data_IF_702824435853
#
_entry.id   IF_702824435853
#
_cell.length_a   1.000
_cell.length_b   1.000
_cell.length_c   1.000
_cell.angle_alpha   90.00
_cell.angle_beta   90.00
_cell.angle_gamma   90.00
#
_symmetry.space_group_name_H-M   'P 1'
#
loop_
_entity.id
_entity.type
_entity.pdbx_description
1 polymer ?
#
# COMPACT_ATOMS: atom_id res chain seq x y z
N UNK A 1 13.93 -8.55 -11.24
CA UNK A 1 13.56 -7.18 -10.58
C UNK A 1 13.72 -7.21 -8.94
N UNK A 2 14.49 -6.35 -8.31
CA UNK A 2 13.93 -6.21 -6.50
C UNK A 2 12.54 -5.74 -6.25
N UNK A 3 12.61 -6.08 -5.43
CA UNK A 3 10.85 -5.94 -4.58
C UNK A 3 10.80 -4.41 -4.56
N UNK A 4 11.72 -3.39 -4.04
CA UNK A 4 11.62 -2.46 -4.18
C UNK A 4 11.48 -1.39 -5.23
N UNK A 5 12.08 -2.36 -6.41
CA UNK A 5 12.18 -1.44 -7.42
C UNK A 5 10.82 -1.55 -8.76
N UNK A 6 10.19 -2.72 -8.32
CA UNK A 6 8.96 -2.68 -8.22
C UNK A 6 7.64 -1.93 -7.75
N UNK A 7 8.19 -1.62 -6.21
CA UNK A 7 7.58 -0.51 -5.55
C UNK A 7 7.51 0.41 -5.95
N UNK A 8 8.53 1.17 -6.44
CA UNK A 8 8.92 2.23 -6.93
C UNK A 8 8.11 2.14 -8.52
N UNK A 9 8.45 1.47 -9.41
CA UNK A 9 7.81 1.52 -11.01
C UNK A 9 6.18 1.57 -10.71
N UNK A 10 5.62 0.43 -10.37
CA UNK A 10 4.42 -0.02 -10.15
C UNK A 10 3.02 0.41 -9.39
N UNK A 11 3.83 0.98 -8.29
CA UNK A 11 2.92 1.86 -7.08
C UNK A 11 3.35 3.05 -6.95
N UNK A 12 4.76 3.33 -6.14
CA UNK A 12 4.86 5.12 -6.05
C UNK A 12 4.50 5.82 -7.25
N UNK A 13 5.31 5.57 -8.70
CA UNK A 13 4.83 6.46 -9.42
C UNK A 13 3.20 6.33 -10.13
N UNK A 14 2.47 5.29 -10.28
CA UNK A 14 1.18 6.00 -10.35
C UNK A 14 0.48 6.72 -9.51
N UNK A 15 0.94 6.34 -8.12
CA UNK A 15 0.71 7.27 -6.50
C UNK A 15 0.65 8.35 -6.96
N UNK A 16 1.79 9.10 -7.61
CA UNK A 16 2.60 10.34 -7.55
C UNK A 16 1.58 10.94 -8.31
N UNK A 17 1.61 10.09 -9.62
CA UNK A 17 0.25 10.82 -10.57
C UNK A 17 -0.78 11.12 -10.37
N UNK A 18 -1.50 10.19 -9.55
CA UNK A 18 -2.98 10.65 -9.04
C UNK A 18 -2.57 11.78 -7.65
N UNK A 19 -1.83 11.85 -7.54
CA UNK A 19 -1.80 12.56 -6.46
C UNK A 19 -1.49 13.98 -6.89
N UNK A 20 -0.63 14.06 -7.87
CA UNK A 20 -0.41 15.44 -8.70
C UNK A 20 -1.48 15.94 -9.76
N UNK A 21 -2.46 14.42 -10.39
CA UNK A 21 -3.76 14.78 -11.31
C UNK A 21 -4.62 15.55 -10.41
N UNK A 22 -5.06 15.17 -8.84
CA UNK A 22 -6.11 15.46 -8.18
C UNK A 22 -5.65 16.28 -6.83
N UNK A 23 -4.52 17.02 -6.77
CA UNK A 23 -4.04 17.41 -5.81
C UNK A 23 -5.61 18.86 -5.48
N UNK A 24 -5.77 19.18 -5.96
CA UNK A 24 -6.98 20.39 -5.59
C UNK A 24 -8.38 19.58 -4.88
N UNK A 25 -8.35 18.52 -4.71
CA UNK A 25 -9.57 17.52 -4.24
C UNK A 25 -8.98 16.92 -2.69
N UNK A 26 -7.66 16.80 -3.03
CA UNK A 26 -6.68 16.32 -1.49
C UNK A 26 -6.97 16.72 -0.29
N UNK A 27 -8.42 16.49 0.20
CA UNK A 27 -8.12 17.29 1.45
C UNK A 27 -8.42 16.19 3.02
N UNK A 28 -8.26 16.90 4.14
CA UNK A 28 -7.96 16.16 5.06
C UNK A 28 -9.33 15.08 5.23
N UNK A 29 -10.72 15.85 5.41
CA UNK A 29 -11.67 15.36 5.23
C UNK A 29 -11.68 14.03 3.96
N UNK A 30 -11.69 14.05 2.82
CA UNK A 30 -11.42 13.04 1.92
C UNK A 30 -10.70 12.34 2.11
N UNK A 31 -9.38 12.52 3.03
CA UNK A 31 -8.38 11.41 2.87
C UNK A 31 -8.36 10.33 4.59
N UNK A 32 -9.18 10.83 5.25
CA UNK A 32 -9.68 10.19 6.38
C UNK A 32 -10.23 9.15 6.34
N UNK A 33 -11.01 8.45 5.69
CA UNK A 33 -11.39 7.18 5.44
C UNK A 33 -10.65 6.08 4.62
N UNK A 34 -9.37 6.98 4.01
CA UNK A 34 -8.75 5.97 3.57
C UNK A 34 -7.35 5.78 4.91
N UNK A 35 -6.88 6.95 5.91
CA UNK A 35 -6.54 6.83 6.81
C UNK A 35 -7.13 5.44 7.89
N UNK A 36 -7.97 5.71 7.94
CA UNK A 36 -8.35 4.59 8.72
C UNK A 36 -8.77 3.30 7.96
N UNK A 37 -8.52 2.93 6.55
CA UNK A 37 -8.04 1.90 6.13
C UNK A 37 -6.87 1.44 6.01
N UNK A 38 -5.66 2.47 5.90
CA UNK A 38 -4.48 1.52 6.36
C UNK A 38 -4.37 1.20 7.60
N UNK A 39 -4.86 2.33 8.83
CA UNK A 39 -5.09 1.14 9.99
C UNK A 39 -5.69 -0.60 9.96
N UNK A 40 -6.82 -0.34 9.21
CA UNK A 40 -7.29 -1.44 9.30
C UNK A 40 -6.44 -2.63 8.57
N UNK A 41 -5.81 -2.09 7.28
CA UNK A 41 -5.17 -3.30 6.91
C UNK A 41 -3.92 -3.76 7.12
N UNK A 42 -3.20 -2.84 8.51
CA UNK A 42 -2.18 -3.37 9.10
C UNK A 42 -2.64 -4.11 10.05
N UNK A 43 -3.04 -3.47 10.40
CA UNK A 43 -3.80 -4.49 11.60
C UNK A 43 -3.95 -5.82 11.77
N UNK A 44 -4.79 -5.88 10.24
CA UNK A 44 -5.90 -7.26 9.89
C UNK A 44 -4.67 -7.98 9.17
N UNK A 45 -3.64 -7.35 7.94
CA UNK A 45 -3.10 -8.28 7.07
C UNK A 45 -1.40 -8.59 7.81
N UNK A 46 -0.77 -7.85 8.74
CA UNK A 46 0.62 -8.34 9.14
C UNK A 46 0.36 -9.26 10.13
N UNK A 47 -0.50 -10.02 10.66
CA UNK A 47 -0.24 -10.81 11.48
C UNK A 47 -0.62 -11.94 11.02
N UNK A 48 -1.71 -12.08 9.85
CA UNK A 48 -2.03 -13.54 9.12
C UNK A 48 -0.60 -13.40 8.33
N UNK A 49 -0.14 -12.63 7.31
CA UNK A 49 1.09 -12.58 6.75
C UNK A 49 2.30 -13.15 7.38
N UNK A 50 2.75 -12.89 8.46
CA UNK A 50 3.60 -13.09 8.99
C UNK A 50 3.58 -14.63 9.51
N UNK A 51 2.39 -14.91 10.08
CA UNK A 51 2.47 -16.26 9.95
C UNK A 51 2.24 -17.31 9.25
N UNK A 52 2.09 -17.02 8.01
CA UNK A 52 1.83 -17.72 6.46
C UNK A 52 3.54 -17.61 6.23
N UNK A 53 4.33 -16.67 6.67
CA UNK A 53 5.31 -17.28 6.25
C UNK A 53 6.24 -18.13 7.24
N UNK A 54 5.87 -17.71 8.90
CA UNK A 54 6.08 -18.63 9.54
C UNK A 54 6.15 -19.69 9.03
N UNK A 55 5.03 -20.49 9.42
CA UNK A 55 4.45 -21.48 8.52
C UNK A 55 5.82 -22.43 7.23
N UNK A 56 5.92 -21.25 6.94
CA UNK A 56 6.42 -21.67 4.74
C UNK A 56 5.66 -22.11 4.30
N UNK A 57 4.00 -21.56 4.67
CA UNK A 57 3.49 -21.25 3.28
C UNK A 57 3.85 -20.33 2.16
N UNK A 58 4.54 -19.30 2.12
CA UNK A 58 5.11 -19.21 1.45
C UNK A 58 6.60 -17.86 1.52
N UNK A 59 7.34 -16.93 0.72
CA UNK A 59 8.60 -16.56 1.13
C UNK A 59 9.36 -15.91 0.17
N UNK A 60 10.13 -15.54 0.50
CA UNK A 60 11.01 -14.41 -0.18
C UNK A 60 12.61 -14.26 -0.57
N UNK A 61 12.63 -14.44 -1.72
CA UNK A 61 13.78 -14.38 -2.06
C UNK A 61 14.82 -13.46 -1.78
N UNK A 62 16.24 -13.80 -1.26
CA UNK A 62 16.92 -12.60 -0.15
C UNK A 62 17.41 -11.75 -1.49
N UNK A 63 18.12 -12.41 -2.16
CA UNK A 63 18.82 -11.01 -3.49
C UNK A 63 17.82 -10.58 -3.94
N UNK A 64 16.33 -10.63 -3.41
CA UNK A 64 15.47 -9.63 -4.15
C UNK A 64 14.64 -8.86 -3.55
N UNK A 65 15.27 -8.99 -2.12
CA UNK A 65 15.02 -7.77 -0.97
C UNK A 65 15.47 -7.11 -0.30
N UNK A 66 15.85 -6.22 0.46
CA UNK A 66 16.83 -5.20 0.90
C UNK A 66 17.09 -5.87 2.25
N UNK A 67 16.32 -7.05 3.00
CA UNK A 67 16.95 -7.82 4.09
C UNK A 67 16.69 -6.92 5.36
N UNK A 68 15.96 -6.13 5.51
CA UNK A 68 15.38 -5.45 6.54
C UNK A 68 14.55 -5.82 6.70
N UNK A 69 14.20 -6.57 7.61
CA UNK A 69 12.79 -7.31 8.43
C UNK A 69 12.32 -7.26 9.67
N UNK A 70 10.85 -7.20 9.48
CA UNK A 70 9.97 -6.94 10.81
C UNK A 70 9.45 -8.36 10.99
N UNK A 71 9.76 -9.13 12.28
CA UNK A 71 9.07 -10.46 12.25
C UNK A 71 10.04 -10.96 11.26
N UNK A 72 8.72 -11.72 10.44
CA UNK A 72 8.99 -12.60 9.58
C UNK A 72 9.41 -11.93 7.71
N UNK A 73 8.50 -10.80 7.95
CA UNK A 73 8.31 -10.03 6.58
C UNK A 73 9.14 -9.14 6.31
N UNK A 74 9.86 -8.64 4.96
CA UNK A 74 10.67 -7.98 4.80
C UNK A 74 9.89 -6.27 4.85
N UNK A 75 10.43 -5.41 4.54
CA UNK A 75 10.18 -3.98 5.27
C UNK A 75 9.18 -3.64 3.81
N UNK A 76 9.61 -4.16 2.50
CA UNK A 76 9.23 -4.21 1.26
C UNK A 76 7.42 -4.70 1.54
N UNK A 77 7.03 -5.18 2.08
CA UNK A 77 5.56 -6.00 2.09
C UNK A 77 4.87 -5.17 2.92
N UNK A 78 5.72 -4.81 3.88
CA UNK A 78 5.32 -3.37 4.95
C UNK A 78 4.54 -2.26 4.00
N UNK A 79 5.51 -1.97 3.01
CA UNK A 79 5.59 -0.40 2.49
C UNK A 79 4.15 -1.23 1.43
N UNK A 80 4.20 -2.26 0.55
CA UNK A 80 3.34 -3.03 -0.15
C UNK A 80 2.05 -2.53 -0.13
N UNK A 81 1.76 -3.07 1.42
CA UNK A 81 0.40 -3.01 2.10
C UNK A 81 -0.35 -1.44 2.10
N UNK A 82 1.10 -0.80 2.59
CA UNK A 82 0.42 0.97 2.73
C UNK A 82 0.08 1.55 1.31
N UNK A 83 1.29 1.38 0.05
CA UNK A 83 1.29 1.99 -0.91
C UNK A 83 -0.31 1.33 -1.95
N UNK A 84 0.28 0.57 -1.70
CA UNK A 84 -1.24 -0.52 -2.68
C UNK A 84 -2.74 -0.09 -2.17
N UNK A 85 -2.67 -0.32 -0.84
CA UNK A 85 -4.19 0.55 -0.04
C UNK A 85 -4.16 2.17 -0.56
N UNK A 86 -3.17 2.67 -0.71
CA UNK A 86 -3.12 3.83 -1.15
C UNK A 86 -3.44 4.26 -2.98
N UNK A 87 -2.87 3.53 -3.42
CA UNK A 87 -2.99 3.52 -5.08
C UNK A 87 -4.54 3.18 -5.21
N UNK A 88 -4.85 2.05 -5.05
CA UNK A 88 -6.48 1.93 -5.34
C UNK A 88 -7.34 2.95 -4.34
N UNK A 89 -6.60 2.88 -3.05
CA UNK A 89 -8.03 3.73 -2.20
C UNK A 89 -8.08 5.56 -2.96
N UNK A 90 -6.87 5.92 -3.53
CA UNK A 90 -6.97 7.25 -4.37
C UNK A 90 -7.80 7.44 -5.81
N UNK A 91 -7.32 5.85 -6.33
CA UNK A 91 -8.03 6.16 -7.67
C UNK A 91 -9.40 5.75 -7.33
N UNK A 92 -10.17 4.69 -6.21
CA UNK A 92 -11.33 4.42 -6.28
C UNK A 92 -12.22 6.02 -6.05
N UNK A 93 -11.45 6.92 -4.71
CA UNK A 93 -12.13 8.23 -4.20
C UNK A 93 -12.06 9.28 -5.41
N UNK A 94 -11.02 9.20 -6.19
CA UNK A 94 -11.24 9.63 -7.71
C UNK A 94 -12.28 9.25 -8.72
N UNK A 95 -12.69 8.56 -8.29
CA UNK A 95 -13.77 8.01 -9.12
C UNK A 95 -15.53 7.95 -8.81
N UNK A 96 -15.33 7.74 -7.13
CA UNK A 96 -16.60 8.14 -6.31
C UNK A 96 -17.10 9.45 -6.51
N UNK A 97 -16.10 10.47 -6.38
CA UNK A 97 -15.87 11.96 -6.74
C UNK A 97 -16.89 11.84 -7.67
N UNK A 98 -16.56 11.71 -8.62
CA UNK A 98 -17.62 12.18 -10.09
C UNK A 98 -18.78 11.38 -10.24
N UNK A 99 -19.63 10.98 -8.98
CA UNK A 99 -20.49 9.92 -9.14
C UNK A 99 -21.59 10.08 -8.19
N UNK A 100 -21.08 10.39 -6.79
CA UNK A 100 -21.66 11.18 -5.82
C UNK A 100 -21.17 12.66 -5.48
N UNK A 101 -21.72 13.57 -6.05
CA UNK A 101 -21.26 14.78 -6.02
C UNK A 101 -21.94 15.28 -4.45
N UNK A 102 -21.12 16.18 -3.58
CA UNK A 102 -21.26 16.60 -2.27
C UNK A 102 -22.47 16.98 -1.45
#
# INVERSE_FOLDING_TARGET
MTYARFLGLFVVLPILFLVVRYRKTLTARALAPLGLLLIVVYAATSPWDNLAVKWGLWGFDPERIWGIKLGYLPLEEYLFFGLQTLLVGLWARARLARVVPP
#
